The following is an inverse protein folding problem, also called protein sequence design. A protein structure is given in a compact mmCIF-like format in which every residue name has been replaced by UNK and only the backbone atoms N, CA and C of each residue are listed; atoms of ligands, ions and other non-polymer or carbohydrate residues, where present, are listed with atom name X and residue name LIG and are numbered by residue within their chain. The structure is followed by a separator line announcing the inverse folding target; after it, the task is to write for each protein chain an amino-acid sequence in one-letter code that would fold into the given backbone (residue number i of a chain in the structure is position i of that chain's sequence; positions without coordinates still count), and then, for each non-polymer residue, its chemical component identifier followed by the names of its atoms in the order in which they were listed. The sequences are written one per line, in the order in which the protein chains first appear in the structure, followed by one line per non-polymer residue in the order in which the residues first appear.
data_IF_605906233677
#
_entry.id   IF_605906233677
#
_cell.length_a   1.000
_cell.length_b   1.000
_cell.length_c   1.000
_cell.angle_alpha   90.00
_cell.angle_beta   90.00
_cell.angle_gamma   90.00
#
_symmetry.space_group_name_H-M   'P 1'
#
loop_
_entity.id
_entity.type
_entity.pdbx_description
1 polymer ?
#
# COMPACT_ATOMS: atom_id res chain seq x y z
N UNK A 1 -22.10 32.56 4.01
CA UNK A 1 -21.65 31.26 4.64
C UNK A 1 -20.97 30.67 3.87
N UNK A 2 -19.70 30.32 3.75
CA UNK A 2 -19.45 29.54 3.05
C UNK A 2 -18.32 28.19 4.22
N UNK A 3 -18.74 27.25 3.66
CA UNK A 3 -18.53 25.93 5.07
C UNK A 3 -17.08 25.91 4.35
N UNK A 4 -16.20 26.19 4.96
CA UNK A 4 -14.82 25.77 4.78
C UNK A 4 -14.53 24.08 4.88
N UNK A 5 -14.81 23.43 3.89
CA UNK A 5 -14.79 21.69 3.49
C UNK A 5 -13.50 22.01 3.95
N UNK A 6 -13.18 21.26 4.99
CA UNK A 6 -11.83 20.52 5.49
C UNK A 6 -11.03 19.64 4.04
N UNK A 7 -10.27 20.08 3.58
CA UNK A 7 -9.34 19.33 2.46
C UNK A 7 -8.69 18.67 3.25
N UNK A 8 -8.70 16.91 2.56
CA UNK A 8 -8.13 16.27 2.92
C UNK A 8 -6.30 16.33 2.64
N UNK A 9 -5.88 16.47 3.90
CA UNK A 9 -4.25 16.40 4.14
C UNK A 9 -3.89 14.84 4.10
N UNK A 10 -3.22 14.73 2.57
CA UNK A 10 -2.50 13.46 2.89
C UNK A 10 -1.22 13.59 3.54
N UNK A 11 -0.79 12.51 4.28
CA UNK A 11 0.11 12.62 5.51
C UNK A 11 1.15 11.62 5.44
N UNK A 12 2.52 12.01 5.18
CA UNK A 12 3.59 11.11 5.00
C UNK A 12 4.04 11.56 6.22
N UNK A 13 4.23 11.02 7.23
CA UNK A 13 4.84 11.54 9.19
C UNK A 13 5.84 11.74 9.12
N UNK A 14 6.64 12.44 8.59
CA UNK A 14 7.75 12.83 9.24
C UNK A 14 7.71 13.13 10.88
N UNK A 15 8.18 11.38 11.38
CA UNK A 15 8.36 11.91 12.70
C UNK A 15 10.36 12.61 13.13
N UNK A 16 9.35 13.50 13.65
CA UNK A 16 10.55 14.11 14.30
C UNK A 16 10.78 14.32 15.79
N UNK A 17 11.72 13.72 16.64
CA UNK A 17 11.80 14.24 18.17
C UNK A 17 12.37 15.66 18.13
N UNK A 18 10.98 16.23 19.40
CA UNK A 18 11.16 17.21 19.82
C UNK A 18 12.31 17.61 21.40
N UNK A 19 12.57 18.86 21.06
CA UNK A 19 13.15 18.98 22.09
C UNK A 19 13.06 18.86 23.58
N UNK A 20 11.46 18.82 23.81
CA UNK A 20 10.71 18.09 25.19
C UNK A 20 10.42 16.60 24.74
N UNK A 21 11.18 15.74 24.35
CA UNK A 21 11.02 14.18 24.08
C UNK A 21 10.07 13.75 23.13
N UNK A 22 9.45 14.68 22.24
CA UNK A 22 7.82 14.27 21.56
C UNK A 22 8.31 14.09 20.46
N UNK A 23 7.75 13.26 19.81
CA UNK A 23 7.33 13.05 18.37
C UNK A 23 6.63 13.72 17.77
N UNK A 24 7.09 14.96 16.79
CA UNK A 24 5.87 15.15 15.86
C UNK A 24 6.18 14.97 14.52
N UNK A 25 4.96 14.85 13.93
CA UNK A 25 4.60 14.52 12.40
C UNK A 25 4.59 15.75 11.97
N UNK A 26 5.45 15.70 11.03
CA UNK A 26 5.84 16.74 10.13
C UNK A 26 4.95 16.34 8.57
N UNK A 27 3.68 17.14 8.00
CA UNK A 27 2.96 16.90 6.76
C UNK A 27 3.86 17.50 5.60
N UNK A 28 4.31 16.76 4.75
CA UNK A 28 4.95 17.12 3.72
C UNK A 28 3.84 17.97 2.96
N UNK A 29 3.59 19.00 2.43
CA UNK A 29 2.29 19.17 1.49
C UNK A 29 3.42 18.92 0.27
N UNK A 30 3.39 17.91 -0.77
CA UNK A 30 3.10 17.24 -1.96
C UNK A 30 2.03 17.89 -3.04
N UNK A 31 1.62 19.00 -2.14
CA UNK A 31 -0.12 19.43 -3.25
C UNK A 31 -0.77 18.38 -3.33
N UNK A 32 -2.34 18.43 -4.28
CA UNK A 32 -3.25 17.43 -4.77
C UNK A 32 -3.05 15.90 -5.30
N UNK A 33 -2.30 15.88 -5.77
CA UNK A 33 -1.80 14.60 -6.10
C UNK A 33 -0.26 14.10 -6.12
N UNK A 34 0.17 14.89 -5.52
CA UNK A 34 1.60 14.40 -4.98
C UNK A 34 1.38 13.19 -3.56
N UNK A 35 2.45 12.49 -3.72
CA UNK A 35 3.00 11.67 -2.82
C UNK A 35 4.15 12.06 -2.62
N UNK A 36 4.66 11.67 -0.92
CA UNK A 36 5.83 12.09 -0.67
C UNK A 36 6.34 10.57 -0.46
N UNK A 37 8.18 10.27 -1.52
CA UNK A 37 8.40 8.62 -1.52
C UNK A 37 9.56 8.79 -0.97
N UNK A 38 10.34 7.88 -0.28
CA UNK A 38 12.06 8.89 0.67
C UNK A 38 12.52 10.22 0.47
N UNK A 39 11.16 10.89 1.13
CA UNK A 39 11.70 12.30 1.15
C UNK A 39 11.65 12.85 0.03
N UNK A 40 11.25 12.61 -0.95
CA UNK A 40 11.24 13.46 -1.82
C UNK A 40 9.53 13.23 -2.72
N UNK A 41 9.37 14.30 -3.04
CA UNK A 41 7.11 14.48 -3.86
C UNK A 41 7.45 14.44 -5.33
N UNK A 42 6.60 12.69 -5.30
CA UNK A 42 6.01 12.07 -6.23
C UNK A 42 5.30 12.60 -6.74
N UNK A 43 4.60 12.49 -8.35
CA UNK A 43 3.14 12.84 -8.59
C UNK A 43 2.50 11.69 -8.56
N UNK A 44 1.70 11.13 -8.07
CA UNK A 44 0.63 9.89 -8.24
C UNK A 44 -0.40 10.65 -9.47
N UNK A 45 -0.27 10.04 -10.43
CA UNK A 45 -1.54 10.60 -11.34
C UNK A 45 -2.75 9.71 -11.32
N UNK A 46 -2.89 8.59 -10.93
CA UNK A 46 -3.96 7.92 -10.02
C UNK A 46 -4.85 8.10 -8.84
N UNK A 47 -3.89 8.98 -8.29
CA UNK A 47 -5.10 9.39 -7.01
C UNK A 47 -6.06 10.38 -7.74
N UNK A 48 -7.14 9.64 -7.25
CA UNK A 48 -8.76 10.37 -7.74
C UNK A 48 -9.23 9.78 -8.94
N UNK A 49 -8.27 8.21 -9.58
CA UNK A 49 -8.90 8.30 -10.97
C UNK A 49 -9.51 6.85 -10.56
N UNK A 50 -11.10 6.70 -10.72
CA UNK A 50 -11.90 5.24 -10.95
C UNK A 50 -11.71 5.02 -12.01
N UNK A 51 -11.46 3.78 -12.53
CA UNK A 51 -11.35 2.98 -13.93
C UNK A 51 -12.36 1.98 -13.49
N UNK A 52 -13.18 1.63 -14.78
CA UNK A 52 -13.67 0.53 -14.99
C UNK A 52 -13.64 -0.49 -14.45
N UNK A 53 -14.42 -1.58 -14.22
CA UNK A 53 -14.33 -3.02 -14.00
C UNK A 53 -13.57 -3.84 -14.80
N UNK A 54 -12.17 -4.40 -14.06
CA UNK A 54 -11.14 -5.22 -14.56
C UNK A 54 -9.90 -4.14 -15.19
N UNK A 55 -10.50 -2.34 -15.14
CA UNK A 55 -9.40 -1.87 -15.69
C UNK A 55 -8.40 -1.41 -13.83
N UNK A 56 -6.99 -1.04 -14.45
CA UNK A 56 -6.25 -0.62 -13.72
C UNK A 56 -5.47 0.64 -14.16
N UNK A 57 -5.43 1.66 -13.62
CA UNK A 57 -5.01 3.30 -13.59
C UNK A 57 -3.48 2.53 -13.38
N UNK A 58 -2.62 3.30 -14.75
CA UNK A 58 -1.56 3.49 -14.59
C UNK A 58 -0.66 4.64 -15.27
N UNK A 59 -0.26 5.44 -14.77
CA UNK A 59 0.28 6.70 -14.90
C UNK A 59 -0.86 7.42 -15.34
N UNK A 60 -1.48 7.51 -14.87
CA UNK A 60 -2.47 8.00 -14.89
C UNK A 60 -4.19 8.12 -15.78
N UNK A 61 -3.98 6.87 -16.54
CA UNK A 61 -4.68 6.04 -17.77
C UNK A 61 -5.49 5.01 -17.28
N UNK A 62 -6.44 4.69 -17.49
CA UNK A 62 -7.43 3.67 -16.98
C UNK A 62 -6.90 2.35 -18.20
N UNK A 63 -6.23 1.59 -18.16
CA UNK A 63 -5.72 0.66 -18.86
C UNK A 63 -6.59 -0.93 -18.86
N UNK A 64 -7.01 -1.86 -19.32
CA UNK A 64 -7.42 -2.93 -19.81
C UNK A 64 -6.62 -3.91 -19.02
N UNK A 65 -6.76 -4.55 -18.10
CA UNK A 65 -5.93 -6.01 -17.48
C UNK A 65 -6.47 -6.89 -17.54
N UNK A 66 -7.50 -7.50 -17.93
CA UNK A 66 -8.38 -8.82 -18.06
C UNK A 66 -9.15 -9.39 -19.42
N UNK A 67 -9.22 -10.32 -20.01
CA UNK A 67 -9.58 -10.79 -21.05
C UNK A 67 -11.46 -10.81 -20.77
N UNK A 68 -11.84 -10.30 -21.49
CA UNK A 68 -13.42 -10.88 -21.79
C UNK A 68 -13.76 -12.07 -22.74
N UNK A 69 -14.25 -13.10 -23.03
CA UNK A 69 -14.87 -13.92 -23.83
C UNK A 69 -15.71 -13.78 -24.60
N UNK A 70 -15.64 -12.43 -25.26
CA UNK A 70 -16.59 -12.21 -26.09
C UNK A 70 -15.55 -11.64 -28.02
N UNK A 71 -16.47 -12.91 -28.53
CA UNK A 71 -16.00 -12.22 -30.32
C UNK A 71 -16.06 -10.97 -30.59
N UNK A 72 -15.22 -10.18 -30.76
CA UNK A 72 -14.45 -9.13 -31.09
C UNK A 72 -13.53 -8.53 -31.44
N UNK A 73 -13.00 -7.67 -32.44
CA UNK A 73 -11.21 -7.76 -32.77
C UNK A 73 -11.14 -6.72 -32.05
N UNK A 74 -9.88 -6.34 -31.57
CA UNK A 74 -9.00 -5.51 -31.69
C UNK A 74 -8.65 -4.99 -29.80
N UNK A 75 -7.59 -4.87 -29.37
CA UNK A 75 -7.37 -4.23 -28.79
C UNK A 75 -7.44 -4.74 -27.39
N UNK A 76 -6.33 -5.51 -26.99
CA UNK A 76 -6.19 -6.42 -25.76
C UNK A 76 -4.82 -6.82 -25.68
N UNK A 77 -4.40 -6.27 -24.44
CA UNK A 77 -2.67 -5.77 -23.82
C UNK A 77 -3.10 -7.02 -22.79
N UNK A 78 -2.72 -8.00 -23.90
CA UNK A 78 -2.82 -9.81 -22.58
C UNK A 78 -2.04 -9.58 -21.53
N UNK A 79 -2.36 -9.05 -20.46
CA UNK A 79 -1.75 -8.85 -19.23
C UNK A 79 -1.28 -10.74 -18.78
N UNK A 80 -0.29 -10.69 -19.58
CA UNK A 80 0.80 -12.21 -18.99
C UNK A 80 0.49 -11.91 -17.32
N UNK A 81 0.27 -13.29 -16.48
CA UNK A 81 0.79 -13.31 -15.30
C UNK A 81 1.45 -14.45 -15.09
N UNK A 82 2.17 -14.88 -14.05
CA UNK A 82 2.74 -15.81 -13.24
C UNK A 82 2.55 -16.25 -12.26
N UNK A 83 1.65 -15.20 -11.60
CA UNK A 83 0.86 -15.45 -10.32
C UNK A 83 -0.18 -14.45 -9.75
N UNK A 84 -0.93 -14.77 -9.11
CA UNK A 84 -2.31 -14.09 -8.67
C UNK A 84 -1.41 -12.31 -8.59
N UNK A 85 -0.76 -11.90 -7.81
CA UNK A 85 -0.08 -10.81 -7.82
C UNK A 85 -0.01 -10.07 -9.02
N UNK A 86 0.11 -10.84 -9.81
CA UNK A 86 0.81 -9.66 -11.45
C UNK A 86 -0.44 -8.75 -11.76
N UNK A 87 -1.95 -9.16 -11.47
CA UNK A 87 -2.83 -8.89 -11.48
C UNK A 87 -3.71 -7.90 -11.09
N UNK A 88 -3.08 -7.37 -10.10
CA UNK A 88 -3.72 -6.16 -8.92
C UNK A 88 -4.89 -6.57 -7.99
N UNK A 89 -5.51 -5.96 -7.08
CA UNK A 89 -5.96 -6.46 -6.20
C UNK A 89 -7.54 -7.28 -6.50
N UNK A 90 -8.43 -6.80 -7.31
CA UNK A 90 -9.43 -7.47 -7.72
C UNK A 90 -9.50 -8.53 -8.92
N UNK A 91 -8.60 -9.19 -9.51
CA UNK A 91 -8.15 -9.56 -10.27
C UNK A 91 -7.06 -11.20 -10.06
N UNK A 92 -7.64 -12.63 -10.61
CA UNK A 92 -6.62 -13.53 -10.50
C UNK A 92 -6.04 -14.25 -11.20
N UNK A 93 -4.91 -14.50 -11.12
CA UNK A 93 -4.35 -15.29 -12.69
C UNK A 93 -4.60 -16.67 -12.89
N UNK A 94 -5.26 -16.76 -13.68
CA UNK A 94 -5.48 -18.24 -14.50
C UNK A 94 -5.32 -18.22 -16.12
N UNK A 95 -4.66 -19.58 -15.81
CA UNK A 95 -3.65 -20.02 -17.59
C UNK A 95 -3.21 -19.03 -17.83
N UNK A 96 -2.60 -18.48 -17.47
CA UNK A 96 -1.27 -17.49 -17.47
C UNK A 96 -2.05 -16.10 -17.83
N UNK A 97 -3.05 -15.57 -17.86
CA UNK A 97 -3.84 -14.51 -17.97
C UNK A 97 -4.76 -14.00 -16.90
N UNK A 98 -4.45 -12.83 -16.52
CA UNK A 98 -5.49 -11.79 -15.66
C UNK A 98 -7.06 -11.91 -16.13
N UNK A 99 -7.49 -12.28 -14.86
CA UNK A 99 -9.63 -12.16 -14.79
C UNK A 99 -9.53 -11.30 -13.67
N UNK A 100 -11.10 -11.13 -13.51
CA UNK A 100 -11.77 -10.49 -12.85
C UNK A 100 -12.13 -11.53 -11.88
N UNK A 101 -12.04 -11.77 -10.51
CA UNK A 101 -11.81 -12.60 -9.45
C UNK A 101 -13.49 -12.01 -9.61
N UNK A 102 -14.02 -13.90 -9.72
CA UNK A 102 -15.17 -13.57 -9.49
C UNK A 102 -15.68 -14.04 -7.83
N UNK A 103 -15.99 -12.35 -7.23
CA UNK A 103 -16.56 -12.15 -5.95
C UNK A 103 -16.96 -12.99 -5.57
N UNK A 104 -16.33 -14.40 -4.46
CA UNK A 104 -17.32 -15.68 -3.59
C UNK A 104 -17.82 -14.83 -3.14
N UNK A 105 -19.55 -15.42 -3.19
CA UNK A 105 -20.59 -14.30 -2.99
C UNK A 105 -20.40 -14.18 -1.23
N UNK A 106 -20.45 -12.61 -1.26
CA UNK A 106 -20.45 -12.69 0.33
C UNK A 106 -21.82 -12.68 1.03
N UNK A 107 -21.93 -14.17 1.46
CA UNK A 107 -23.41 -14.80 2.46
C UNK A 107 -23.30 -14.45 3.63
N UNK A 108 -23.89 -13.61 3.96
CA UNK A 108 -23.82 -13.50 5.67
C UNK A 108 -25.35 -15.15 5.67
N UNK A 109 -24.77 -16.33 5.87
CA UNK A 109 -25.68 -16.86 5.95
C UNK A 109 -25.92 -17.39 7.63
N UNK A 110 -26.92 -17.88 8.22
CA UNK A 110 -27.10 -19.10 9.30
C UNK A 110 -25.60 -20.03 9.41
N UNK A 111 -25.77 -20.61 10.95
CA UNK A 111 -24.96 -21.44 10.78
C UNK A 111 -25.50 -22.84 10.06
N UNK A 112 -26.28 -22.75 9.49
CA UNK A 112 -27.81 -23.99 9.12
C UNK A 112 -26.97 -23.88 7.68
N UNK A 113 -26.63 -22.71 7.06
CA UNK A 113 -27.02 -23.04 5.45
C UNK A 113 -25.85 -22.48 4.53
N UNK A 114 -25.76 -22.60 3.39
CA UNK A 114 -25.11 -22.79 2.91
C UNK A 114 -24.80 -21.40 1.67
N UNK A 115 -24.19 -20.95 1.51
CA UNK A 115 -23.69 -19.92 0.72
C UNK A 115 -23.80 -20.35 -0.99
N UNK A 116 -24.38 -20.18 -1.88
CA UNK A 116 -24.59 -20.50 -3.19
C UNK A 116 -25.06 -19.63 -4.80
N UNK A 117 -24.14 -18.98 -5.10
CA UNK A 117 -24.22 -17.91 -5.69
C UNK A 117 -25.00 -16.55 -5.11
N UNK A 118 -24.70 -16.13 -4.28
CA UNK A 118 -25.40 -15.40 -3.36
C UNK A 118 -26.62 -15.49 -2.69
N UNK A 119 -26.92 -16.91 -2.44
CA UNK A 119 -27.82 -17.02 -1.75
C UNK A 119 -27.67 -18.24 -0.69
N UNK A 120 -28.61 -17.98 0.37
CA UNK A 120 -28.05 -18.94 1.66
C UNK A 120 -29.09 -20.36 1.53
N UNK A 121 -28.34 -21.45 0.92
CA UNK A 121 -29.38 -22.34 1.15
C UNK A 121 -29.54 -23.25 2.08
N UNK A 122 -30.48 -24.25 2.47
CA UNK A 122 -30.43 -24.71 3.89
C UNK A 122 -29.79 -25.82 3.72
N UNK A 123 -28.49 -26.27 4.66
CA UNK A 123 -27.50 -27.40 4.58
C UNK A 123 -27.89 -27.87 5.96
N UNK A 124 -29.02 -28.87 6.00
CA UNK A 124 -29.08 -29.41 6.62
C UNK A 124 -28.20 -30.62 7.44
N UNK A 125 -27.56 -30.86 6.29
CA UNK A 125 -26.60 -32.25 6.71
C UNK A 125 -25.42 -32.14 7.05
N UNK A 126 -25.13 -30.41 6.75
CA UNK A 126 -23.67 -29.82 7.14
C UNK A 126 -23.91 -28.70 8.08
N UNK A 127 -25.02 -28.57 8.89
CA UNK A 127 -25.61 -27.26 9.97
C UNK A 127 -24.39 -27.30 10.93
N UNK A 128 -24.17 -28.70 11.11
CA UNK A 128 -23.30 -28.87 12.70
C UNK A 128 -21.94 -29.50 12.67
N UNK A 129 -21.46 -29.26 11.64
CA UNK A 129 -20.38 -29.79 11.05
C UNK A 129 -19.17 -29.10 10.80
N UNK A 130 -18.10 -28.98 11.38
CA UNK A 130 -17.01 -27.74 11.64
C UNK A 130 -16.13 -29.02 10.84
N UNK A 131 -15.77 -28.77 9.64
CA UNK A 131 -14.60 -29.36 8.85
C UNK A 131 -13.61 -28.63 9.35
N UNK A 132 -12.07 -29.16 9.52
CA UNK A 132 -10.80 -28.61 10.15
C UNK A 132 -10.35 -27.63 9.00
N UNK A 133 -9.13 -26.71 9.09
CA UNK A 133 -8.77 -26.17 8.44
C UNK A 133 -8.58 -26.54 6.89
N UNK A 134 -8.59 -26.48 5.91
CA UNK A 134 -8.55 -27.09 4.93
C UNK A 134 -9.11 -28.19 4.04
N UNK A 135 -10.64 -28.28 4.58
CA UNK A 135 -11.47 -29.34 4.49
C UNK A 135 -12.87 -28.49 4.26
N UNK A 136 -13.65 -29.34 3.64
CA UNK A 136 -15.14 -28.94 3.80
C UNK A 136 -16.23 -29.52 3.67
N UNK A 137 -17.60 -29.35 3.75
CA UNK A 137 -18.27 -30.42 3.97
C UNK A 137 -19.29 -30.46 3.24
N UNK A 138 -19.55 -32.04 2.56
CA UNK A 138 -20.39 -32.29 1.36
C UNK A 138 -21.46 -33.33 1.95
N UNK A 139 -22.85 -33.09 1.87
CA UNK A 139 -23.17 -34.52 1.83
C UNK A 139 -23.24 -35.00 3.64
N UNK A 140 -22.84 -33.82 4.37
CA UNK A 140 -22.64 -34.65 6.02
C UNK A 140 -21.41 -34.92 6.29
N UNK A 141 -20.43 -34.91 5.41
CA UNK A 141 -19.25 -35.50 5.59
C UNK A 141 -17.45 -34.41 5.09
N UNK A 142 -16.87 -34.41 5.60
CA UNK A 142 -15.80 -33.19 5.86
C UNK A 142 -15.26 -33.95 5.04
N UNK A 143 -14.70 -33.63 3.74
CA UNK A 143 -13.91 -33.72 2.24
C UNK A 143 -12.80 -32.83 2.05
N UNK A 144 -11.79 -33.90 2.20
CA UNK A 144 -10.52 -32.76 2.33
C UNK A 144 -10.45 -32.13 0.76
N UNK A 145 -10.30 -30.73 0.89
CA UNK A 145 -9.98 -29.71 -0.46
C UNK A 145 -8.24 -29.70 -0.20
N UNK A 146 -7.63 -29.57 0.20
CA UNK A 146 -5.42 -29.43 0.03
C UNK A 146 -5.70 -30.63 -0.87
N UNK A 147 -4.93 -30.64 -1.85
CA UNK A 147 -4.68 -31.91 -2.74
C UNK A 147 -5.20 -31.65 -4.51
N UNK A 148 -6.50 -31.08 -4.20
CA UNK A 148 -7.21 -31.16 -5.28
C UNK A 148 -6.51 -30.13 -6.28
N UNK A 149 -7.31 -30.48 -7.62
CA UNK A 149 -6.56 -29.97 -8.79
C UNK A 149 -7.84 -28.90 -9.09
N UNK A 150 -7.03 -27.09 -9.35
CA UNK A 150 -7.38 -26.36 -9.41
C UNK A 150 -7.32 -25.73 -10.33
N UNK A 151 -6.91 -25.99 -12.03
CA UNK A 151 -6.39 -25.49 -12.87
C UNK A 151 -8.03 -24.57 -13.56
N UNK A 152 -9.06 -26.03 -13.65
CA UNK A 152 -10.20 -25.20 -13.93
C UNK A 152 -11.55 -25.24 -12.88
N UNK A 153 -11.49 -25.44 -11.60
CA UNK A 153 -11.87 -25.29 -10.44
C UNK A 153 -11.67 -24.39 -9.59
N UNK A 154 -12.14 -23.56 -8.43
CA UNK A 154 -11.75 -22.88 -7.22
C UNK A 154 -12.06 -23.85 -6.08
N UNK A 155 -10.43 -23.28 -5.17
CA UNK A 155 -10.48 -24.12 -4.36
C UNK A 155 -11.32 -23.90 -3.11
N UNK A 156 -12.08 -24.64 -2.18
CA UNK A 156 -12.60 -24.63 -1.11
C UNK A 156 -11.94 -24.57 -0.16
N UNK A 157 -12.74 -24.56 1.41
CA UNK A 157 -12.32 -25.11 2.41
C UNK A 157 -11.37 -24.21 3.01
N UNK A 158 -11.37 -22.94 2.93
CA UNK A 158 -10.00 -21.51 2.42
C UNK A 158 -8.93 -22.05 2.10
N UNK A 159 -9.02 -22.87 1.29
CA UNK A 159 -7.30 -23.62 0.62
C UNK A 159 -7.06 -22.14 -0.69
N UNK A 160 -6.15 -22.20 -1.09
CA UNK A 160 -5.89 -21.33 -2.05
C UNK A 160 -4.98 -22.25 -3.41
N UNK A 161 -5.08 -21.63 -4.65
CA UNK A 161 -4.82 -22.76 -5.62
C UNK A 161 -3.44 -22.00 -5.89
N UNK A 162 -2.50 -22.64 -5.71
CA UNK A 162 -1.09 -22.79 -6.01
C UNK A 162 -0.38 -23.77 -6.77
N UNK A 163 0.04 -23.71 -8.06
CA UNK A 163 0.98 -24.33 -8.83
C UNK A 163 -0.12 -24.92 -9.14
N UNK A 164 -1.95 -25.07 -9.75
CA UNK A 164 -2.54 -25.93 -10.03
C UNK A 164 -3.33 -26.92 -9.04
N UNK A 165 -2.62 -26.71 -7.32
CA UNK A 165 -2.90 -27.55 -6.49
C UNK A 165 -3.78 -26.58 -5.47
N UNK A 166 -4.78 -27.36 -4.87
CA UNK A 166 -5.13 -26.37 -4.00
C UNK A 166 -4.39 -26.65 -2.57
N UNK A 167 -4.29 -25.50 -1.65
CA UNK A 167 -3.19 -25.42 -0.36
C UNK A 167 -3.77 -24.71 0.43
N UNK A 168 -3.81 -25.20 2.00
CA UNK A 168 -4.04 -24.19 2.93
C UNK A 168 -3.09 -23.01 2.61
N UNK A 169 -3.98 -22.05 2.98
CA UNK A 169 -3.10 -20.44 2.81
C UNK A 169 -2.07 -20.21 3.12
N UNK A 170 -0.79 -20.39 2.51
CA UNK A 170 0.50 -19.96 3.58
C UNK A 170 0.60 -19.14 4.07
N UNK A 171 -0.09 -17.76 3.91
CA UNK A 171 -0.33 -16.05 3.89
C UNK A 171 -0.02 -15.87 4.78
N UNK A 172 -0.98 -16.66 6.85
CA UNK A 172 -1.21 -15.81 7.55
C UNK A 172 0.59 -15.71 8.24
N UNK A 173 1.69 -16.76 7.54
CA UNK A 173 2.91 -16.85 8.26
C UNK A 173 4.28 -16.90 7.42
N UNK A 174 4.32 -16.74 6.48
CA UNK A 174 5.19 -17.27 5.52
C UNK A 174 6.17 -16.33 4.39
N UNK A 175 5.39 -14.90 4.07
CA UNK A 175 6.24 -14.03 3.64
C UNK A 175 7.00 -13.14 4.11
N UNK A 176 8.26 -12.55 3.85
CA UNK A 176 9.50 -12.37 4.52
C UNK A 176 8.79 -10.56 4.34
N UNK A 177 9.07 -9.38 5.10
CA UNK A 177 8.15 -8.39 5.44
C UNK A 177 8.18 -7.24 4.27
N UNK A 178 8.99 -7.63 2.89
CA UNK A 178 9.26 -6.96 1.51
C UNK A 178 8.46 -8.03 0.49
N UNK A 179 7.41 -8.68 0.87
CA UNK A 179 6.50 -9.33 0.12
C UNK A 179 5.20 -9.56 0.58
N UNK A 180 4.10 -8.91 -0.47
CA UNK A 180 2.86 -9.29 -0.36
C UNK A 180 2.56 -11.11 -0.89
N UNK A 181 1.75 -11.64 0.26
CA UNK A 181 1.42 -12.85 -0.15
C UNK A 181 -0.17 -12.53 -0.62
N UNK A 182 -0.50 -13.66 -1.81
CA UNK A 182 -1.45 -13.34 -2.58
C UNK A 182 -2.13 -14.59 -3.16
N UNK A 183 -2.98 -15.32 -1.99
CA UNK A 183 -3.37 -16.42 -2.53
C UNK A 183 -2.59 -17.62 -2.52
N UNK A 184 -1.93 -17.94 -1.62
CA UNK A 184 -0.60 -17.92 -0.90
C UNK A 184 0.73 -18.11 -2.03
N UNK A 185 0.64 -17.48 -2.81
CA UNK A 185 1.94 -16.41 -3.25
C UNK A 185 2.62 -15.52 -2.69
N UNK A 186 3.88 -15.82 -2.22
CA UNK A 186 4.89 -14.57 -2.11
C UNK A 186 5.68 -13.64 -3.29
N UNK A 187 5.59 -12.47 -3.81
CA UNK A 187 5.76 -11.74 -4.23
C UNK A 187 6.22 -10.65 -3.78
N UNK A 188 7.54 -9.86 -4.29
CA UNK A 188 8.21 -8.88 -3.77
C UNK A 188 7.51 -7.66 -3.71
N UNK A 189 7.01 -6.50 -3.26
CA UNK A 189 5.95 -5.36 -3.35
C UNK A 189 6.16 -4.82 -4.27
N UNK A 190 7.52 -4.38 -4.38
CA UNK A 190 8.16 -3.33 -5.20
C UNK A 190 7.43 -3.54 -6.60
N UNK A 191 6.94 -2.74 -7.58
CA UNK A 191 6.25 -2.94 -8.81
C UNK A 191 5.14 -3.52 -9.06
N UNK A 192 4.24 -3.92 -7.54
CA UNK A 192 3.23 -4.73 -7.25
C UNK A 192 2.08 -3.73 -7.99
N UNK A 193 1.21 -4.46 -8.73
CA UNK A 193 -0.44 -3.11 -9.25
C UNK A 193 -1.22 -3.15 -8.23
N UNK A 194 -1.62 -1.45 -8.00
CA UNK A 194 -2.34 -1.28 -6.53
C UNK A 194 -3.06 -0.02 -6.95
N UNK A 195 -4.16 0.11 -6.24
CA UNK A 195 -5.49 1.42 -6.68
C UNK A 195 -5.47 2.42 -5.19
N UNK A 196 -5.03 1.87 -3.97
CA UNK A 196 -4.76 2.92 -3.06
C UNK A 196 -3.64 2.28 -2.33
N UNK A 197 -3.78 1.38 -2.11
CA UNK A 197 -2.64 0.92 -0.57
C UNK A 197 -1.94 -0.18 -1.10
N UNK A 198 -0.31 -0.27 -0.68
CA UNK A 198 0.07 -1.06 -0.55
C UNK A 198 0.98 -1.95 1.39
N UNK A 199 1.20 -3.01 1.44
CA UNK A 199 1.86 -3.59 2.70
C UNK A 199 2.92 -2.78 3.13
N UNK A 200 3.31 -2.96 4.40
CA UNK A 200 4.41 -3.11 4.77
C UNK A 200 4.92 -0.81 4.58
N UNK A 201 6.29 -0.87 4.37
CA UNK A 201 6.85 0.55 3.93
C UNK A 201 6.36 0.51 2.54
N UNK A 202 5.43 0.61 1.78
CA UNK A 202 5.04 0.85 0.51
C UNK A 202 3.63 1.74 0.30
N UNK A 203 4.40 2.70 -0.93
CA UNK A 203 3.17 3.68 -1.15
C UNK A 203 2.89 3.83 -2.49
N UNK A 204 1.82 3.07 -2.52
CA UNK A 204 0.82 3.10 -3.84
C UNK A 204 1.34 4.66 -4.83
N UNK A 205 1.70 4.59 -6.03
CA UNK A 205 2.09 5.35 -6.82
C UNK A 205 2.04 5.07 -8.36
N UNK A 206 1.46 5.95 -9.43
CA UNK A 206 1.05 5.51 -10.34
C UNK A 206 0.58 4.36 -10.81
N UNK A 207 -0.43 3.66 -9.71
CA UNK A 207 -0.68 2.42 -9.73
C UNK A 207 0.17 1.14 -9.63
N UNK A 208 1.52 1.59 -9.08
CA UNK A 208 2.12 1.02 -8.55
C UNK A 208 2.71 1.12 -6.93
N UNK A 209 2.92 -0.49 -6.02
CA UNK A 209 3.83 -0.22 -5.31
C UNK A 209 5.36 0.21 -5.34
N UNK A 210 5.49 0.89 -4.74
CA UNK A 210 7.05 2.03 -4.32
C UNK A 210 7.18 1.77 -2.82
N UNK A 211 8.78 1.40 -2.83
CA UNK A 211 9.19 1.32 -1.18
C UNK A 211 9.18 2.63 -0.96
N UNK A 212 8.70 2.96 0.56
CA UNK A 212 9.06 4.34 1.29
C UNK A 212 9.68 3.99 2.69
N UNK A 213 11.18 3.58 2.39
CA UNK A 213 11.58 3.68 3.39
C UNK A 213 11.72 4.69 4.68
N UNK A 214 10.85 5.64 4.33
CA UNK A 214 10.60 6.79 5.03
C UNK A 214 9.64 6.79 5.94
N UNK A 215 8.44 6.37 5.24
CA UNK A 215 7.03 6.28 5.78
C UNK A 215 6.80 5.80 7.44
N UNK A 216 7.76 5.20 8.30
CA UNK A 216 8.27 5.74 9.40
C UNK A 216 9.00 5.76 10.07
N UNK A 217 9.77 6.39 9.37
CA UNK A 217 11.42 6.48 9.92
C UNK A 217 11.50 7.86 10.26
N UNK A 218 11.46 8.09 11.92
CA UNK A 218 12.13 9.04 12.97
C UNK A 218 13.27 9.63 12.87
N UNK A 219 13.75 10.83 12.27
CA UNK A 219 14.33 11.59 12.45
C UNK A 219 14.88 12.91 13.41
N UNK A 220 16.62 12.98 13.82
CA UNK A 220 16.56 13.44 14.93
C UNK A 220 16.19 15.34 14.46
N UNK A 221 16.13 15.87 15.32
CA UNK A 221 15.80 17.94 14.90
C UNK A 221 17.18 18.06 13.93
N UNK A 222 16.98 18.92 12.92
CA UNK A 222 17.83 19.23 11.80
C UNK A 222 17.98 17.99 10.85
N UNK A 223 17.36 17.37 10.38
CA UNK A 223 17.49 15.99 9.76
C UNK A 223 16.40 15.55 9.25
N UNK A 224 16.40 15.43 7.62
CA UNK A 224 15.42 14.91 6.69
C UNK A 224 15.53 13.15 6.87
N UNK A 225 14.72 12.35 6.58
CA UNK A 225 14.83 11.09 5.63
C UNK A 225 14.86 11.70 4.44
N UNK A 226 15.81 11.08 3.43
CA UNK A 226 16.04 11.08 2.37
C UNK A 226 16.81 9.50 2.09
N UNK A 227 15.98 9.23 1.09
CA UNK A 227 16.68 8.05 0.45
C UNK A 227 16.05 6.79 1.77
N UNK A 228 15.68 6.48 2.97
CA UNK A 228 15.70 5.66 3.56
C UNK A 228 16.60 6.13 4.73
N UNK A 229 17.62 7.08 4.71
CA UNK A 229 18.10 7.72 5.64
C UNK A 229 18.03 8.84 6.21
N UNK A 230 18.07 9.25 7.81
CA UNK A 230 18.02 10.33 8.25
C UNK A 230 19.45 10.83 7.63
N UNK A 231 18.95 12.52 7.06
CA UNK A 231 20.30 12.72 6.90
C UNK A 231 20.21 14.40 7.31
N UNK A 232 21.70 15.05 7.84
CA UNK A 232 21.58 16.45 8.39
C UNK A 232 21.51 17.57 7.28
N UNK A 233 20.56 17.99 7.47
CA UNK A 233 19.97 19.26 6.47
C UNK A 233 20.32 20.81 6.89
N UNK A 234 20.10 20.88 8.16
CA UNK A 234 20.88 21.77 9.11
C UNK A 234 22.17 22.62 8.45
N UNK A 235 22.14 23.78 8.43
CA UNK A 235 23.49 23.90 7.57
C UNK A 235 23.74 23.70 6.31
N UNK A 236 23.04 23.12 5.48
CA UNK A 236 23.25 23.06 3.71
C UNK A 236 23.10 24.25 3.56
N UNK A 237 24.00 24.28 2.00
CA UNK A 237 23.67 25.34 0.99
C UNK A 237 21.98 25.48 0.35
N UNK A 238 21.34 26.56 0.48
CA UNK A 238 20.16 26.56 0.10
C UNK A 238 20.15 28.17 -0.87
N UNK A 239 19.33 28.13 -1.84
CA UNK A 239 18.66 29.42 -2.69
C UNK A 239 17.34 29.70 -2.24
N UNK A 240 16.52 28.29 -2.33
CA UNK A 240 15.14 28.26 -2.14
C UNK A 240 14.80 26.86 -1.45
N UNK A 241 14.29 27.23 -0.07
CA UNK A 241 13.69 25.93 1.32
C UNK A 241 12.93 25.31 0.83
N UNK A 242 11.86 24.79 0.19
CA UNK A 242 11.28 24.05 -0.28
C UNK A 242 11.73 22.91 -1.11
N UNK A 243 12.89 23.44 -1.69
CA UNK A 243 13.55 22.26 -2.69
C UNK A 243 14.97 22.09 -2.28
N UNK A 244 15.52 22.85 -1.65
CA UNK A 244 16.82 22.91 -0.82
C UNK A 244 16.50 22.14 0.65
N UNK A 245 16.29 22.91 0.86
CA UNK A 245 16.08 21.71 2.34
C UNK A 245 14.46 20.89 2.71
N UNK A 246 13.37 21.55 2.05
CA UNK A 246 12.35 20.81 2.61
C UNK A 246 10.88 21.90 3.12
N UNK A 247 9.89 21.37 3.47
CA UNK A 247 9.32 22.04 3.96
C UNK A 247 8.72 22.55 5.71
N UNK A 248 9.77 21.81 6.22
CA UNK A 248 9.95 21.81 7.61
C UNK A 248 11.45 22.78 7.97
N UNK A 249 11.91 23.22 7.32
CA UNK A 249 13.09 23.92 6.80
C UNK A 249 12.98 25.18 6.35
N UNK A 250 13.38 26.47 6.52
CA UNK A 250 13.52 27.90 5.98
C UNK A 250 15.34 27.98 5.26
N UNK A 251 15.50 28.71 4.29
CA UNK A 251 16.53 29.25 3.91
C UNK A 251 17.18 30.40 4.35
N UNK A 252 17.64 30.77 5.21
CA UNK A 252 18.35 31.68 5.81
C UNK A 252 19.31 31.95 5.48
N UNK A 253 20.45 33.00 5.48
CA UNK A 253 21.86 33.23 4.98
C UNK A 253 22.33 32.16 3.98
N UNK A 254 21.77 31.98 3.41
CA UNK A 254 21.83 30.65 2.10
C UNK A 254 22.20 29.67 2.79
N UNK A 255 22.03 29.19 4.12
CA UNK A 255 21.97 28.08 4.99
C UNK A 255 20.27 27.78 5.50
N UNK A 256 20.57 26.51 5.02
CA UNK A 256 18.68 25.43 5.43
C UNK A 256 18.93 25.60 7.12
N UNK A 257 17.80 25.90 7.67
CA UNK A 257 18.02 26.39 8.94
C UNK A 257 16.55 25.50 9.63
N UNK A 258 16.22 24.55 10.54
CA UNK A 258 14.64 23.87 11.13
C UNK A 258 14.01 24.66 11.86
N UNK A 259 12.98 24.90 11.32
CA UNK A 259 11.89 25.67 11.93
C UNK A 259 11.14 25.25 12.97
N UNK A 260 11.34 23.86 13.76
CA UNK A 260 11.01 23.29 14.68
C UNK A 260 11.67 23.74 15.87
N UNK A 261 13.16 23.93 15.59
CA UNK A 261 14.03 24.06 16.59
C UNK A 261 13.23 25.67 17.27
N UNK A 262 13.14 25.59 18.82
CA UNK A 262 13.19 27.09 19.79
C UNK A 262 13.95 27.63 19.06
N UNK A 263 13.47 29.24 19.05
CA UNK A 263 14.59 30.23 19.08
C UNK A 263 15.34 30.11 20.39
N UNK A 264 15.69 29.31 20.74
CA UNK A 264 17.26 29.55 22.13
C UNK A 264 17.24 31.19 21.94
N UNK A 265 17.39 31.80 22.42
CA UNK A 265 17.79 33.33 22.86
C UNK A 265 18.80 33.03 22.88
N UNK A 266 19.53 33.55 21.68
CA UNK A 266 21.04 33.33 21.77
C UNK A 266 21.54 34.59 22.95
N UNK A 267 22.36 34.41 23.90
CA UNK A 267 22.65 34.98 25.25
C UNK A 267 23.43 36.41 24.35
N UNK A 268 23.36 37.51 24.76
CA UNK A 268 24.38 38.40 23.88
C UNK A 268 26.05 38.21 24.08
N UNK A 269 26.29 37.76 23.10
CA UNK A 269 28.03 38.00 22.83
C UNK A 269 28.05 38.88 23.71
N UNK A 270 28.88 38.66 24.93
CA UNK A 270 29.55 39.99 25.88
C UNK A 270 31.17 39.82 24.84
N UNK A 271 30.77 40.98 24.72
CA UNK A 271 32.26 41.54 23.72
C UNK A 271 33.06 41.73 24.69
N UNK A 272 33.77 41.18 25.11
CA UNK A 272 35.19 40.98 26.11
C UNK A 272 36.17 41.85 25.38
N UNK A 273 36.33 43.18 25.03
CA UNK A 273 37.20 43.83 25.30
C UNK A 273 37.85 44.40 26.64
N UNK A 274 39.25 43.22 26.65
CA UNK A 274 39.83 43.95 28.10
C UNK A 274 39.85 45.36 27.47
N UNK A 275 39.61 46.19 28.40
CA UNK A 275 40.46 48.01 28.66
C UNK A 275 42.00 47.90 28.72
N UNK A 276 43.02 48.15 27.71
CA UNK A 276 44.56 48.60 28.18
C UNK A 276 44.56 49.69 29.34
N UNK A 277 45.84 48.90 30.49
CA UNK A 277 46.16 49.84 31.39
C UNK A 277 47.72 49.42 30.84
#
# INVERSE_FOLDING_TARGET
MAETVARPRFVDLRHVLTADGQARSIVSDCGKKGKCLNGQCVLDRCLGVTCAEGELCRDGECTKVYQFIVAGPKNIAETFCLGHADCGPDMECRSNRCRIRTPEPICNCQPNEICHHGQCYPNAQCTSIYCGKGSYCVDGKCVNGVGVDCREENCRGGTVCVNGVCVLDPCPASCPADQSCRLGECRIMEGLPCVEECGGPYTCVDGHCRRNDCERRVCQLGEACEGGQCQKVTGRFCTWAPRDCGHAFACKENQCVDLLTPIATVPPHQDNRLPNK
#
